data_IF_832282456717
#
_entry.id   IF_832282456717
#
_cell.length_a   1.000
_cell.length_b   1.000
_cell.length_c   1.000
_cell.angle_alpha   90.00
_cell.angle_beta   90.00
_cell.angle_gamma   90.00
#
_symmetry.space_group_name_H-M   'P 1'
#
loop_
_entity.id
_entity.type
_entity.pdbx_description
1 polymer ?
#
# COMPACT_ATOMS: atom_id res chain seq x y z
N UNK A 1 37.87 17.03 -5.34
CA UNK A 1 36.37 17.14 -5.34
C UNK A 1 36.14 17.57 -3.87
N UNK A 2 35.18 19.08 -3.95
CA UNK A 2 35.22 20.06 -2.58
C UNK A 2 34.53 18.90 -2.07
N UNK A 3 34.39 18.88 -0.72
CA UNK A 3 34.00 18.02 0.92
C UNK A 3 32.14 18.55 0.72
N UNK A 4 31.98 19.35 0.41
CA UNK A 4 30.81 19.86 0.80
C UNK A 4 29.82 19.01 -0.46
N UNK A 5 30.38 18.81 -1.79
CA UNK A 5 29.56 18.43 -3.08
C UNK A 5 29.30 16.62 -2.46
N UNK A 6 29.88 16.23 -1.65
CA UNK A 6 30.07 14.86 -0.96
C UNK A 6 29.13 14.80 0.12
N UNK A 7 28.86 16.06 1.07
CA UNK A 7 28.03 15.94 2.25
C UNK A 7 26.59 16.09 1.61
N UNK A 8 26.17 16.97 0.95
CA UNK A 8 25.08 16.68 -0.32
C UNK A 8 24.39 15.37 -0.92
N UNK A 9 25.27 14.96 -1.62
CA UNK A 9 25.23 13.64 -2.23
C UNK A 9 24.63 13.20 -1.05
N UNK A 10 25.37 12.57 0.15
CA UNK A 10 24.96 11.84 1.11
C UNK A 10 23.64 11.72 2.23
N UNK A 11 23.25 13.20 2.02
CA UNK A 11 21.88 13.81 2.87
C UNK A 11 21.21 13.46 1.83
N UNK A 12 20.83 13.75 0.66
CA UNK A 12 19.84 13.56 -0.51
C UNK A 12 19.42 12.06 -0.46
N UNK A 13 20.50 10.81 -0.42
CA UNK A 13 20.64 9.45 -0.25
C UNK A 13 19.91 8.64 0.96
N UNK A 14 20.38 9.83 1.80
CA UNK A 14 19.26 9.49 3.16
C UNK A 14 18.13 9.82 3.28
N UNK A 15 17.75 10.93 2.76
CA UNK A 15 16.30 11.34 2.47
C UNK A 15 15.40 10.58 1.61
N UNK A 16 16.09 10.31 0.41
CA UNK A 16 15.40 8.99 -0.52
C UNK A 16 15.45 8.43 0.10
N UNK A 17 15.96 7.22 1.20
CA UNK A 17 16.18 5.64 1.06
C UNK A 17 14.76 5.91 2.57
N UNK A 18 14.58 7.09 3.44
CA UNK A 18 13.91 7.37 4.50
C UNK A 18 12.75 7.24 3.60
N UNK A 19 12.01 8.42 2.37
CA UNK A 19 11.03 8.14 1.91
C UNK A 19 10.78 6.58 1.39
N UNK A 20 11.65 6.02 0.91
CA UNK A 20 11.84 4.74 0.34
C UNK A 20 11.15 3.64 1.66
N UNK A 21 11.37 3.72 2.88
CA UNK A 21 10.97 3.15 3.90
C UNK A 21 9.92 3.76 4.67
N UNK A 22 9.38 4.71 4.52
CA UNK A 22 7.81 5.15 4.47
C UNK A 22 7.08 4.53 3.45
N UNK A 23 7.14 4.52 2.02
CA UNK A 23 6.58 4.06 1.28
C UNK A 23 6.27 2.10 1.63
N UNK A 24 7.59 1.71 1.72
CA UNK A 24 7.70 0.19 1.86
C UNK A 24 6.44 0.13 3.91
N UNK A 25 7.25 0.32 4.66
CA UNK A 25 6.12 0.60 5.87
C UNK A 25 4.94 0.78 5.49
N UNK A 26 4.57 1.92 4.66
CA UNK A 26 2.58 1.87 4.63
C UNK A 26 2.15 0.59 3.75
N UNK A 27 3.01 0.02 2.85
CA UNK A 27 2.70 -0.93 1.61
C UNK A 27 2.56 -1.81 2.56
N UNK A 28 3.45 -2.46 3.47
CA UNK A 28 3.31 -3.62 4.28
C UNK A 28 2.31 -3.86 5.30
N UNK A 29 1.39 -2.55 6.14
CA UNK A 29 0.48 -1.66 6.69
C UNK A 29 -0.91 -1.99 6.15
N UNK A 30 -0.88 -1.68 4.66
CA UNK A 30 -1.94 -1.62 4.07
C UNK A 30 -2.58 -2.96 3.53
N UNK A 31 -1.09 -4.34 3.29
CA UNK A 31 -1.72 -5.43 3.39
C UNK A 31 -1.69 -6.13 4.64
N UNK A 32 -1.36 -6.08 5.75
CA UNK A 32 -1.16 -6.75 6.88
C UNK A 32 -2.73 -6.39 8.10
N UNK A 33 -3.26 -5.10 7.78
CA UNK A 33 -4.16 -4.60 8.29
C UNK A 33 -5.96 -5.26 7.37
N UNK A 34 -5.12 -5.89 6.27
CA UNK A 34 -6.55 -6.32 5.59
C UNK A 34 -7.40 -4.62 4.72
N UNK A 35 -6.31 -4.25 4.20
CA UNK A 35 -6.61 -2.88 3.38
C UNK A 35 -6.76 -3.16 1.86
N UNK A 36 -6.25 -4.35 1.21
CA UNK A 36 -6.19 -4.27 -0.28
C UNK A 36 -7.02 -5.17 -0.50
N UNK A 37 -8.12 -5.03 -0.87
CA UNK A 37 -9.03 -5.91 -1.87
C UNK A 37 -9.18 -5.93 -2.97
N UNK A 38 -9.10 -7.33 -2.95
CA UNK A 38 -8.90 -7.84 -5.07
C UNK A 38 -10.54 -7.50 -5.28
N UNK A 39 -10.77 -6.79 -6.57
CA UNK A 39 -12.42 -6.36 -7.12
C UNK A 39 -12.36 -7.49 -8.47
N UNK A 40 -10.99 -7.86 -8.91
CA UNK A 40 -11.60 -8.54 -10.08
C UNK A 40 -9.37 -9.18 -10.07
N UNK A 41 -9.14 -9.85 -11.47
CA UNK A 41 -8.39 -10.11 -11.93
C UNK A 41 -6.95 -9.00 -12.14
N UNK A 42 -7.35 -7.57 -12.67
CA UNK A 42 -6.91 -6.27 -13.09
C UNK A 42 -7.23 -5.40 -12.00
N UNK A 43 -8.03 -5.55 -11.23
CA UNK A 43 -8.28 -4.35 -10.01
C UNK A 43 -8.34 -4.61 -8.67
N UNK A 44 -7.86 -4.09 -7.83
CA UNK A 44 -7.65 -3.71 -6.56
C UNK A 44 -8.51 -2.29 -6.50
N UNK A 45 -9.04 -2.51 -4.50
CA UNK A 45 -9.47 -1.63 -4.01
C UNK A 45 -8.30 -1.11 -2.80
N UNK A 46 -7.65 -0.49 -2.60
CA UNK A 46 -7.04 -0.18 -1.65
C UNK A 46 -7.84 1.42 -0.42
N UNK A 47 -7.51 0.73 0.78
CA UNK A 47 -8.11 1.57 1.63
C UNK A 47 -6.81 2.12 2.51
N UNK A 48 -6.61 3.60 2.21
CA UNK A 48 -5.66 4.41 3.03
C UNK A 48 -5.99 4.88 4.41
N UNK A 49 -5.53 5.56 5.26
CA UNK A 49 -6.02 5.96 6.36
C UNK A 49 -7.10 7.37 6.02
N UNK A 50 -7.04 7.72 5.13
CA UNK A 50 -8.20 8.81 5.08
C UNK A 50 -9.37 8.84 3.89
N UNK A 51 -8.10 8.29 2.70
CA UNK A 51 -8.46 8.25 1.07
C UNK A 51 -8.82 6.48 0.91
N UNK A 52 -9.33 6.14 -0.03
CA UNK A 52 -9.04 5.15 -1.35
C UNK A 52 -9.30 5.26 -2.26
N UNK A 53 -8.44 4.46 -2.53
CA UNK A 53 -7.62 4.06 -4.03
C UNK A 53 -7.78 3.21 -4.92
N UNK A 54 -7.66 3.25 -6.43
CA UNK A 54 -8.02 2.15 -7.22
C UNK A 54 -6.31 1.86 -8.01
N UNK A 55 -5.67 0.89 -7.89
CA UNK A 55 -4.80 -0.13 -8.42
C UNK A 55 -4.99 -0.99 -9.52
N UNK A 56 -4.52 -0.85 -10.75
CA UNK A 56 -5.46 -1.38 -12.06
C UNK A 56 -3.78 -1.81 -12.42
N UNK A 57 -4.22 -3.02 -12.84
CA UNK A 57 -3.34 -4.01 -14.25
C UNK A 57 -3.10 -3.28 -15.50
N UNK A 58 -2.78 -2.26 -16.14
CA UNK A 58 -3.13 -2.00 -17.47
C UNK A 58 -1.67 -2.36 -18.39
N UNK A 59 -1.82 -2.40 -19.21
CA UNK A 59 -0.53 -2.84 -20.12
C UNK A 59 0.49 -4.02 -19.86
N UNK A 60 0.19 -4.33 -18.33
CA UNK A 60 1.55 -5.00 -17.38
C UNK A 60 1.64 -4.50 -16.88
N UNK A 61 1.41 -3.06 -16.14
CA UNK A 61 1.93 -1.99 -15.26
C UNK A 61 0.84 -1.77 -14.42
N UNK A 62 1.20 -1.30 -13.21
CA UNK A 62 0.43 -1.23 -12.31
C UNK A 62 0.16 0.36 -12.24
N UNK A 63 -0.73 0.59 -12.25
CA UNK A 63 -1.00 1.96 -12.13
C UNK A 63 -2.34 2.30 -10.90
N UNK A 64 -1.87 3.33 -10.27
CA UNK A 64 -2.25 3.97 -8.88
C UNK A 64 -3.44 5.48 -9.21
N UNK A 65 -4.86 5.29 -8.74
CA UNK A 65 -5.42 6.62 -8.99
C UNK A 65 -5.05 7.65 -7.65
N UNK A 66 -4.26 7.51 -7.17
CA UNK A 66 -3.57 8.43 -6.20
C UNK A 66 -2.43 9.42 -6.23
N UNK A 67 -2.70 10.97 -5.99
CA UNK A 67 -1.29 11.81 -6.15
C UNK A 67 -0.08 11.68 -6.07
N UNK A 68 0.11 10.75 -4.99
CA UNK A 68 1.39 10.00 -4.78
C UNK A 68 1.95 9.53 -6.10
N UNK A 69 1.20 8.43 -6.58
CA UNK A 69 2.25 7.96 -7.92
C UNK A 69 1.77 8.62 -9.10
N UNK A 70 0.50 9.38 -9.40
CA UNK A 70 0.45 10.77 -10.10
C UNK A 70 2.08 11.13 -10.65
N UNK A 71 2.53 12.41 -9.26
CA UNK A 71 3.66 12.73 -8.99
C UNK A 71 4.91 12.05 -9.45
N UNK A 72 4.96 10.77 -8.91
CA UNK A 72 6.17 10.29 -8.54
C UNK A 72 6.44 8.63 -9.77
N UNK A 73 5.57 8.26 -10.43
CA UNK A 73 5.18 6.85 -10.43
C UNK A 73 5.19 5.23 -9.03
N UNK A 74 5.43 6.07 -8.37
CA UNK A 74 5.37 4.96 -7.49
C UNK A 74 4.73 5.51 -5.76
N UNK A 75 3.97 4.41 -5.48
CA UNK A 75 3.50 4.47 -4.19
C UNK A 75 3.40 3.28 -3.52
N UNK A 76 2.86 3.63 -2.04
CA UNK A 76 2.78 2.05 -1.36
C UNK A 76 1.76 1.47 -1.68
N UNK A 77 0.68 1.77 -2.38
CA UNK A 77 -0.77 1.40 -2.73
C UNK A 77 0.12 0.47 -4.28
N UNK A 78 0.89 0.65 -4.88
CA UNK A 78 1.26 0.09 -5.93
C UNK A 78 2.70 -1.12 -5.32
N UNK A 79 3.15 -0.78 -4.58
CA UNK A 79 3.99 -1.25 -3.75
C UNK A 79 3.19 -2.32 -3.28
N UNK A 80 2.21 -2.31 -2.28
CA UNK A 80 1.24 -3.59 -1.99
C UNK A 80 0.77 -4.41 -2.88
N UNK A 81 -0.12 -4.08 -3.43
CA UNK A 81 -0.26 -4.60 -4.89
C UNK A 81 0.38 -5.67 -5.65
N UNK A 82 1.78 -4.80 -5.92
CA UNK A 82 2.77 -5.92 -6.39
C UNK A 82 2.86 -6.79 -5.68
N UNK A 83 3.10 -6.44 -4.54
CA UNK A 83 4.17 -7.78 -3.57
C UNK A 83 2.74 -8.86 -3.65
N UNK A 84 1.74 -8.54 -3.28
CA UNK A 84 0.79 -9.71 -3.13
C UNK A 84 0.58 -10.20 -4.17
N UNK A 85 0.80 -9.53 -6.11
CA UNK A 85 0.52 -10.66 -7.28
C UNK A 85 2.12 -11.38 -7.08
N UNK A 86 3.08 -10.64 -6.88
CA UNK A 86 4.50 -11.59 -6.97
C UNK A 86 4.22 -13.27 -6.06
N UNK A 87 3.24 -13.19 -5.30
CA UNK A 87 3.11 -14.28 -4.41
C UNK A 87 2.63 -15.42 -4.92
N UNK A 88 3.03 -16.60 -5.08
CA UNK A 88 1.88 -17.24 -5.36
C UNK A 88 0.53 -17.92 -4.76
N UNK A 89 0.52 -17.47 -3.95
CA UNK A 89 -1.15 -17.59 -3.07
C UNK A 89 -1.15 -16.11 -2.48
N UNK A 90 -1.46 -15.29 -3.47
CA UNK A 90 -1.23 -13.90 -3.04
C UNK A 90 -2.52 -13.69 -3.08
N UNK A 91 -3.51 -14.36 -3.37
CA UNK A 91 -5.14 -14.24 -3.36
C UNK A 91 -5.78 -14.45 -2.14
N UNK A 92 -5.39 -15.59 -1.85
CA UNK A 92 -5.93 -16.14 -0.57
C UNK A 92 -5.30 -15.84 0.61
N UNK A 93 -4.25 -15.07 0.47
CA UNK A 93 -3.48 -14.59 1.44
C UNK A 93 -4.38 -13.20 2.09
N UNK A 94 -4.65 -12.68 0.58
CA UNK A 94 -5.33 -11.25 0.68
C UNK A 94 -6.83 -11.49 1.48
N UNK A 95 -7.79 -12.43 1.13
CA UNK A 95 -9.07 -12.74 1.73
C UNK A 95 -8.81 -13.26 3.40
N UNK A 96 -7.68 -13.75 3.87
CA UNK A 96 -7.42 -13.92 5.12
C UNK A 96 -7.35 -12.96 5.57
N UNK A 97 -6.61 -12.47 5.42
CA UNK A 97 -6.38 -10.62 6.63
C UNK A 97 -7.58 -9.28 6.17
N UNK A 98 -8.45 -9.73 4.88
CA UNK A 98 -9.86 -8.83 4.97
C UNK A 98 -11.09 -9.80 5.69
N UNK A 99 -10.81 -11.11 5.80
CA UNK A 99 -11.92 -12.07 6.80
C UNK A 99 -11.26 -11.40 7.92
N UNK A 100 -9.62 -11.24 8.66
CA UNK A 100 -9.48 -11.01 10.00
C UNK A 100 -10.02 -9.93 9.93
N UNK A 101 -9.80 -8.78 8.96
CA UNK A 101 -10.60 -7.17 9.66
C UNK A 101 -12.07 -6.80 9.80
N UNK A 102 -12.65 -7.47 8.94
CA UNK A 102 -13.79 -7.62 8.92
C UNK A 102 -14.59 -8.25 10.19
N UNK A 103 -13.92 -9.77 10.96
CA UNK A 103 -14.39 -9.90 11.87
C UNK A 103 -14.13 -9.27 13.39
N UNK A 104 -12.51 -8.31 12.98
CA UNK A 104 -12.78 -7.26 13.99
C UNK A 104 -13.05 -6.33 14.34
N UNK A 105 -13.76 -5.68 13.03
CA UNK A 105 -14.47 -4.61 13.08
C UNK A 105 -16.02 -5.15 13.42
N UNK A 106 -16.48 -6.06 13.16
CA UNK A 106 -18.01 -6.68 13.51
C UNK A 106 -17.90 -6.72 15.29
N UNK A 107 -16.87 -7.30 15.50
CA UNK A 107 -16.92 -7.26 16.85
C UNK A 107 -16.96 -6.05 17.81
N UNK A 108 -16.43 -4.84 17.50
CA UNK A 108 -16.31 -3.84 17.78
C UNK A 108 -17.74 -3.16 17.73
N UNK A 109 -18.44 -3.35 16.77
CA UNK A 109 -19.95 -3.03 16.44
C UNK A 109 -20.96 -3.65 17.49
N UNK A 110 -20.75 -4.61 17.38
CA UNK A 110 -21.68 -5.90 18.24
C UNK A 110 -21.33 -5.06 19.83
N UNK A 111 -20.54 -4.52 20.56
CA UNK A 111 -20.21 -4.12 21.57
C UNK A 111 -20.59 -2.70 22.17
N UNK A 112 -21.13 -1.74 20.52
CA UNK A 112 -21.88 -0.68 21.46
C UNK A 112 -23.48 -0.98 21.17
N UNK A 113 -24.25 -0.39 22.56
CA UNK A 113 -25.61 -0.48 22.46
C UNK A 113 -25.88 0.30 21.33
N UNK A 114 -27.16 -0.30 20.83
CA UNK A 114 -27.64 -0.18 19.67
C UNK A 114 -28.57 1.21 20.23
N UNK A 115 -28.49 2.41 19.73
CA UNK A 115 -29.05 3.91 20.34
C UNK A 115 -30.29 4.31 19.55
#
# INVERSE_FOLDING_TARGET
>A
MPRSALTHAMSEARQNREAMNRIISKAAWLILDGRVVRISDIMYYVMGRRNRHIVRVDGGKLVCTCEGFKERGICSHVVAVSTVMWLSNGYEYLDEWVRARVERELKLLGRQPIR
#
